data_IF_086654527270
#
_entry.id   IF_086654527270
#
_cell.length_a   1.000
_cell.length_b   1.000
_cell.length_c   1.000
_cell.angle_alpha   90.00
_cell.angle_beta   90.00
_cell.angle_gamma   90.00
#
_symmetry.space_group_name_H-M   'P 1'
#
loop_
_entity.id
_entity.type
_entity.pdbx_description
1 polymer ?
#
# COMPACT_ATOMS: atom_id res chain seq x y z
N UNK A 1 16.43 53.01 5.56
CA UNK A 1 15.13 52.63 5.21
C UNK A 1 15.56 51.60 4.12
N UNK A 2 15.44 49.99 5.20
CA UNK A 2 15.34 49.07 4.90
C UNK A 2 14.15 48.45 4.67
N UNK A 3 14.56 47.90 3.23
CA UNK A 3 13.06 47.03 2.74
C UNK A 3 13.45 45.20 3.42
N UNK A 4 12.78 44.82 4.01
CA UNK A 4 12.57 43.42 4.39
C UNK A 4 12.72 42.40 2.87
N UNK A 5 13.81 41.59 2.43
CA UNK A 5 13.78 40.69 0.95
C UNK A 5 12.69 39.63 2.14
N UNK A 6 11.67 39.31 1.42
CA UNK A 6 10.85 38.25 1.76
C UNK A 6 10.75 37.58 0.50
N UNK A 7 11.83 36.46 0.74
CA UNK A 7 11.41 35.11 -0.39
C UNK A 7 11.51 33.91 0.23
N UNK A 8 9.86 34.10 0.40
CA UNK A 8 9.23 32.72 0.88
C UNK A 8 9.36 31.67 -0.51
N UNK A 9 9.85 31.28 -0.61
CA UNK A 9 10.45 29.89 -1.43
C UNK A 9 9.68 29.03 -0.43
N UNK A 10 8.50 28.97 -0.96
CA UNK A 10 7.00 28.08 -0.67
C UNK A 10 7.58 26.69 -1.66
N UNK A 11 8.30 25.79 -0.87
CA UNK A 11 8.75 24.81 -1.50
C UNK A 11 6.34 24.13 -0.40
N UNK A 12 6.23 24.25 -2.18
CA UNK A 12 5.10 22.96 -2.43
C UNK A 12 5.61 21.48 -2.49
N UNK A 13 6.06 20.67 -1.27
CA UNK A 13 6.21 19.81 -1.64
C UNK A 13 5.12 19.04 -1.97
N UNK A 14 4.74 18.91 -3.51
CA UNK A 14 3.79 18.38 -4.22
C UNK A 14 3.48 16.96 -3.83
N UNK A 15 2.63 16.32 -2.75
CA UNK A 15 2.69 15.32 -2.28
C UNK A 15 2.22 13.98 -3.28
N UNK A 16 2.86 13.48 -3.87
CA UNK A 16 2.84 12.37 -4.99
C UNK A 16 2.04 11.47 -4.76
N UNK A 17 1.67 11.23 -3.83
CA UNK A 17 1.28 10.10 -3.24
C UNK A 17 -0.56 10.30 -3.65
N UNK A 18 -0.96 11.32 -3.98
CA UNK A 18 -2.10 11.64 -4.35
C UNK A 18 -2.53 11.48 -5.98
N UNK A 19 -3.56 11.49 -6.74
CA UNK A 19 -3.75 11.37 -8.15
C UNK A 19 -3.94 13.22 -7.83
N UNK A 20 -3.57 13.76 -9.30
CA UNK A 20 -4.02 15.09 -9.96
C UNK A 20 -5.22 15.52 -9.55
N UNK A 21 -6.47 15.07 -9.17
CA UNK A 21 -7.47 15.04 -9.11
C UNK A 21 -7.56 15.14 -7.64
N UNK A 22 -6.56 14.69 -6.50
CA UNK A 22 -6.64 15.03 -4.99
C UNK A 22 -7.54 13.60 -4.39
N UNK A 23 -8.25 13.23 -5.11
CA UNK A 23 -9.38 12.15 -4.98
C UNK A 23 -9.16 10.80 -4.07
N UNK A 24 -8.13 10.20 -4.84
CA UNK A 24 -7.78 9.08 -4.29
C UNK A 24 -6.02 9.19 -4.25
N UNK A 25 -5.64 7.95 -3.74
CA UNK A 25 -4.15 7.92 -2.88
C UNK A 25 -3.95 6.67 -3.74
N UNK A 26 -2.37 6.66 -4.53
CA UNK A 26 -1.74 5.63 -5.21
C UNK A 26 -1.68 4.52 -4.02
N UNK A 27 -2.42 3.11 -4.64
CA UNK A 27 -1.80 2.14 -3.71
C UNK A 27 -0.53 1.41 -4.71
N UNK A 28 -0.86 1.40 -5.99
CA UNK A 28 0.46 0.70 -6.56
C UNK A 28 0.61 1.35 -7.60
N UNK A 29 1.84 1.07 -8.46
CA UNK A 29 1.97 1.51 -9.79
C UNK A 29 2.80 0.02 -10.84
N UNK A 30 1.69 0.21 -11.83
CA UNK A 30 2.60 -0.53 -12.94
C UNK A 30 3.52 0.73 -13.69
N UNK A 31 4.74 -0.24 -13.98
CA UNK A 31 5.72 0.35 -15.29
C UNK A 31 6.26 -0.29 -15.90
N UNK A 32 5.82 -0.33 -17.44
CA UNK A 32 6.05 -1.32 -18.41
C UNK A 32 7.02 -0.36 -19.54
N UNK A 33 7.77 -0.83 -20.21
CA UNK A 33 8.80 -0.35 -21.18
C UNK A 33 7.88 -0.34 -22.68
N UNK A 34 7.38 0.13 -23.41
CA UNK A 34 6.98 -0.19 -24.70
C UNK A 34 7.95 0.24 -25.52
N UNK A 35 8.16 -0.40 -27.12
CA UNK A 35 9.08 0.32 -27.74
C UNK A 35 8.19 1.17 -28.70
N UNK A 36 8.68 2.06 -29.37
CA UNK A 36 8.26 2.72 -29.93
C UNK A 36 9.12 2.89 -31.61
N UNK A 37 8.23 2.70 -32.08
CA UNK A 37 8.19 1.88 -33.76
C UNK A 37 8.61 3.61 -34.59
N UNK A 38 9.92 4.17 -34.10
CA UNK A 38 10.42 4.88 -35.28
C UNK A 38 10.79 4.24 -36.80
N UNK A 39 10.38 5.16 -37.65
CA UNK A 39 10.24 4.42 -38.74
C UNK A 39 11.59 3.97 -39.44
N UNK A 40 11.94 2.65 -39.81
CA UNK A 40 12.88 2.54 -41.23
C UNK A 40 14.08 2.16 -40.30
N UNK A 41 14.15 0.61 -39.79
CA UNK A 41 15.49 -0.54 -40.34
C UNK A 41 14.87 -1.97 -40.34
N UNK A 42 14.88 -2.22 -41.64
CA UNK A 42 14.28 -3.88 -41.91
C UNK A 42 15.46 -5.21 -41.41
N UNK A 43 15.37 -5.71 -40.52
CA UNK A 43 16.41 -6.46 -39.86
C UNK A 43 16.02 -7.37 -39.62
N UNK A 44 15.42 -9.19 -40.04
CA UNK A 44 14.79 -10.31 -39.32
C UNK A 44 14.36 -10.46 -38.05
N UNK A 45 15.67 -10.06 -37.35
CA UNK A 45 15.81 -9.77 -35.93
C UNK A 45 14.14 -9.00 -35.08
N UNK A 46 14.37 -7.78 -36.15
CA UNK A 46 13.48 -6.89 -35.56
C UNK A 46 11.96 -7.12 -35.83
N UNK A 47 11.74 -8.33 -37.15
CA UNK A 47 10.07 -8.51 -36.71
C UNK A 47 9.77 -9.42 -35.47
N UNK A 48 10.69 -10.59 -35.26
CA UNK A 48 10.37 -11.23 -33.51
C UNK A 48 10.25 -10.78 -32.49
N UNK A 49 11.26 -9.64 -32.70
CA UNK A 49 10.70 -8.74 -31.34
C UNK A 49 9.40 -7.73 -31.32
N UNK A 50 8.43 -7.43 -32.49
CA UNK A 50 7.56 -6.76 -32.41
C UNK A 50 6.63 -7.81 -32.58
N UNK A 51 6.63 -9.33 -32.93
CA UNK A 51 5.32 -9.73 -32.87
C UNK A 51 5.59 -10.51 -31.03
N UNK A 52 6.61 -9.93 -30.50
CA UNK A 52 6.82 -10.19 -29.33
C UNK A 52 5.94 -9.25 -28.41
N UNK A 53 6.35 -7.55 -28.79
CA UNK A 53 5.88 -6.84 -27.91
C UNK A 53 4.50 -6.73 -28.24
N UNK A 54 4.01 -7.21 -29.10
CA UNK A 54 2.10 -7.24 -29.66
C UNK A 54 1.72 -8.26 -29.07
N UNK A 55 1.90 -9.20 -28.82
CA UNK A 55 1.45 -10.37 -27.93
C UNK A 55 1.73 -10.05 -26.26
N UNK A 56 3.15 -9.07 -25.86
CA UNK A 56 2.78 -8.65 -24.62
C UNK A 56 1.86 -7.55 -24.33
N UNK A 57 1.54 -6.54 -25.90
CA UNK A 57 0.42 -5.54 -25.71
C UNK A 57 -0.87 -6.40 -25.20
N UNK A 58 -1.23 -6.88 -25.81
CA UNK A 58 -2.23 -7.99 -25.76
C UNK A 58 -2.08 -8.64 -24.33
N UNK A 59 -1.61 -8.95 -23.82
CA UNK A 59 -1.60 -9.57 -22.14
C UNK A 59 -1.68 -8.52 -21.11
N UNK A 60 -0.89 -7.14 -22.00
CA UNK A 60 -0.85 -6.14 -20.60
C UNK A 60 -2.37 -5.40 -21.05
N UNK A 61 -3.32 -5.38 -21.86
CA UNK A 61 -4.34 -4.63 -22.49
C UNK A 61 -5.60 -5.74 -21.41
N UNK A 62 -5.42 -7.08 -21.76
CA UNK A 62 -6.20 -8.80 -20.79
C UNK A 62 -5.81 -7.84 -19.12
N UNK A 63 -4.79 -7.94 -18.70
CA UNK A 63 -4.42 -7.49 -17.66
C UNK A 63 -5.07 -6.38 -16.56
N UNK A 64 -4.85 -5.25 -17.49
CA UNK A 64 -5.47 -3.68 -17.01
C UNK A 64 -7.12 -3.98 -17.05
N UNK A 65 -7.34 -4.74 -18.31
CA UNK A 65 -9.02 -4.77 -18.49
C UNK A 65 -9.80 -6.35 -16.82
N UNK A 66 -8.90 -6.94 -16.68
CA UNK A 66 -9.22 -7.40 -15.76
C UNK A 66 -9.47 -6.73 -13.65
N UNK A 67 -7.91 -6.18 -13.80
CA UNK A 67 -8.29 -5.41 -12.69
C UNK A 67 -9.28 -3.84 -12.32
N UNK A 68 -9.49 -3.54 -13.37
CA UNK A 68 -10.87 -2.77 -13.78
C UNK A 68 -12.03 -3.73 -13.68
N UNK A 69 -12.16 -5.00 -13.88
CA UNK A 69 -13.55 -5.88 -13.67
C UNK A 69 -13.22 -6.39 -12.26
N UNK A 70 -12.28 -6.39 -11.63
CA UNK A 70 -11.94 -6.92 -10.33
C UNK A 70 -12.30 -5.40 -9.34
N UNK A 71 -12.82 -3.98 -10.25
CA UNK A 71 -13.38 -3.07 -9.32
C UNK A 71 -12.20 -2.18 -8.58
N UNK A 72 -10.79 -2.27 -9.20
CA UNK A 72 -9.33 -1.38 -9.16
C UNK A 72 -10.23 0.00 -10.24
N UNK A 73 -8.74 0.79 -9.43
CA UNK A 73 -9.76 1.96 -10.58
C UNK A 73 -8.06 2.50 -11.19
N UNK A 74 -8.00 2.41 -12.30
CA UNK A 74 -6.17 2.89 -13.26
C UNK A 74 -6.40 4.36 -13.53
N UNK A 75 -5.90 4.65 -13.02
CA UNK A 75 -5.19 5.83 -14.01
C UNK A 75 -3.60 5.74 -14.95
N UNK A 76 -3.89 6.43 -16.03
CA UNK A 76 -2.36 6.27 -17.41
C UNK A 76 -2.23 7.63 -17.12
N UNK A 77 -0.60 7.69 -17.01
CA UNK A 77 -0.53 9.31 -17.08
C UNK A 77 -0.14 9.30 -18.04
N UNK A 78 -0.65 10.52 -19.24
CA UNK A 78 -1.05 10.80 -20.85
C UNK A 78 1.03 11.09 -20.44
N UNK A 79 2.12 9.79 -21.41
CA UNK A 79 3.40 10.69 -21.81
C UNK A 79 3.08 12.07 -22.36
N UNK A 80 4.24 12.92 -21.50
CA UNK A 80 4.11 14.21 -22.50
C UNK A 80 5.45 14.84 -22.16
N UNK A 81 5.67 14.24 -20.72
CA UNK A 81 7.03 15.31 -20.14
C UNK A 81 8.44 14.70 -20.29
N UNK A 82 9.17 13.35 -20.07
CA UNK A 82 9.99 13.24 -20.05
C UNK A 82 10.40 11.74 -21.46
N UNK A 83 10.08 11.93 -22.45
CA UNK A 83 10.70 11.79 -24.01
C UNK A 83 12.16 11.90 -24.18
N UNK A 84 13.00 11.28 -22.89
CA UNK A 84 14.22 11.26 -23.33
C UNK A 84 14.53 10.93 -25.27
N UNK A 85 14.91 12.15 -26.04
CA UNK A 85 14.60 12.11 -27.15
C UNK A 85 15.69 11.39 -27.69
N UNK A 86 16.31 10.58 -27.17
CA UNK A 86 17.58 10.03 -27.29
C UNK A 86 17.52 7.90 -26.83
N UNK A 87 16.41 7.53 -26.71
CA UNK A 87 16.09 5.96 -26.64
C UNK A 87 14.71 5.77 -27.92
N UNK A 88 14.83 4.64 -28.01
CA UNK A 88 13.82 4.22 -28.82
C UNK A 88 12.55 3.34 -28.04
N UNK A 89 12.41 3.99 -26.93
CA UNK A 89 11.81 3.23 -25.87
C UNK A 89 11.01 4.28 -25.01
N UNK A 90 9.58 3.79 -24.78
CA UNK A 90 8.40 4.63 -23.78
C UNK A 90 8.61 4.18 -22.63
N UNK A 91 8.70 4.28 -21.48
CA UNK A 91 7.94 3.80 -20.35
C UNK A 91 6.76 4.68 -19.87
N UNK A 92 6.04 3.44 -19.54
CA UNK A 92 4.49 3.69 -19.28
C UNK A 92 4.28 3.86 -18.01
N UNK A 93 3.54 4.54 -17.28
CA UNK A 93 3.28 4.15 -15.81
C UNK A 93 1.80 4.57 -15.47
N UNK A 94 1.02 3.06 -15.07
CA UNK A 94 0.06 3.19 -14.60
C UNK A 94 -0.54 2.93 -13.09
N UNK A 95 -0.61 4.28 -12.69
CA UNK A 95 -1.45 4.30 -11.02
C UNK A 95 -2.28 3.72 -10.81
N UNK A 96 -2.45 2.51 -9.91
CA UNK A 96 -3.80 1.83 -9.47
C UNK A 96 -4.19 2.52 -7.86
N UNK A 97 -5.39 2.90 -7.42
CA UNK A 97 -5.95 2.86 -6.90
C UNK A 97 -7.15 1.96 -6.64
N UNK A 98 -7.24 1.38 -5.00
CA UNK A 98 -7.96 0.51 -4.78
C UNK A 98 -8.92 1.27 -3.94
N UNK A 99 -10.31 0.95 -4.25
CA UNK A 99 -11.46 1.62 -3.65
C UNK A 99 -12.18 0.83 -2.63
N UNK A 100 -12.34 1.74 -1.42
CA UNK A 100 -12.76 1.08 -0.42
C UNK A 100 -14.11 -0.07 0.10
N UNK A 101 -14.51 -0.23 -1.27
CA UNK A 101 -15.16 -1.74 -1.13
C UNK A 101 -14.32 -2.77 -1.79
N UNK A 102 -13.50 -2.67 -2.35
CA UNK A 102 -12.48 -3.66 -2.80
C UNK A 102 -11.49 -4.14 -1.78
N UNK A 103 -11.09 -3.05 -0.94
CA UNK A 103 -10.38 -3.28 0.15
C UNK A 103 -11.15 -3.76 1.21
N UNK A 104 -12.34 -3.52 1.58
CA UNK A 104 -13.17 -4.17 2.00
C UNK A 104 -13.18 -5.61 2.23
N UNK A 105 -13.70 -6.22 0.81
CA UNK A 105 -13.93 -7.25 -0.04
C UNK A 105 -12.84 -7.87 0.73
N UNK A 106 -11.67 -7.93 0.32
CA UNK A 106 -10.60 -8.48 0.45
C UNK A 106 -10.07 -8.16 1.99
N UNK A 107 -9.68 -8.03 2.63
CA UNK A 107 -9.81 -7.91 4.44
C UNK A 107 -10.69 -8.73 4.67
N UNK A 108 -11.78 -9.10 4.33
CA UNK A 108 -12.58 -10.06 4.85
C UNK A 108 -12.54 -11.44 4.30
N UNK A 109 -11.47 -11.37 3.37
CA UNK A 109 -11.31 -12.47 2.30
C UNK A 109 -10.09 -13.24 3.43
N UNK A 110 -9.30 -11.99 3.82
CA UNK A 110 -7.74 -12.48 3.73
C UNK A 110 -7.82 -12.74 5.80
N UNK A 111 -9.07 -11.99 6.44
CA UNK A 111 -9.14 -12.39 7.56
C UNK A 111 -8.54 -11.32 8.10
N UNK A 112 -8.30 -10.28 8.03
CA UNK A 112 -7.23 -9.26 8.42
C UNK A 112 -8.05 -9.26 9.93
N UNK A 113 -6.90 -8.91 11.04
CA UNK A 113 -7.04 -8.46 12.21
C UNK A 113 -7.06 -6.73 12.62
N UNK A 114 -8.62 -6.21 12.52
CA UNK A 114 -8.86 -5.24 13.26
C UNK A 114 -8.88 -4.42 14.36
N UNK A 115 -8.43 -3.20 15.04
CA UNK A 115 -8.75 -2.72 16.08
C UNK A 115 -9.89 -2.79 16.74
N UNK A 116 -10.24 -2.99 17.92
CA UNK A 116 -11.65 -2.62 17.76
C UNK A 116 -11.65 -1.55 18.69
N UNK A 117 -12.82 -0.85 18.74
CA UNK A 117 -13.07 0.57 19.56
C UNK A 117 -12.53 0.68 20.65
N UNK A 118 -11.87 1.40 21.84
CA UNK A 118 -11.84 1.50 22.54
C UNK A 118 -13.23 2.06 23.63
N UNK A 119 -13.59 1.79 24.49
CA UNK A 119 -15.02 1.99 25.39
C UNK A 119 -14.38 3.18 26.08
N UNK A 120 -14.54 4.50 26.16
CA UNK A 120 -14.74 5.77 26.67
C UNK A 120 -15.28 5.22 28.25
N UNK A 121 -14.14 4.68 29.13
CA UNK A 121 -14.41 4.71 30.89
C UNK A 121 -13.77 3.61 31.10
N UNK A 122 -13.09 2.55 30.32
CA UNK A 122 -12.08 1.43 30.85
C UNK A 122 -11.09 2.02 31.30
N UNK A 123 -10.45 1.72 31.89
CA UNK A 123 -8.70 1.93 31.67
C UNK A 123 -8.04 1.78 30.67
N UNK A 124 -7.23 1.52 30.56
CA UNK A 124 -6.17 0.71 29.94
C UNK A 124 -5.84 -0.59 29.83
N UNK A 125 -6.98 -1.47 29.51
CA UNK A 125 -6.22 -2.60 30.42
C UNK A 125 -4.96 -3.05 29.73
N UNK A 126 -4.17 -2.64 31.52
CA UNK A 126 -3.04 -3.43 31.26
C UNK A 126 -3.71 -5.04 32.04
N UNK A 127 -3.67 -6.04 31.04
CA UNK A 127 -3.58 -7.38 32.08
C UNK A 127 -3.17 -7.94 33.21
N UNK A 128 -3.56 -7.10 34.94
CA UNK A 128 -2.98 -7.10 35.88
C UNK A 128 -4.12 -8.46 35.98
N UNK A 129 -3.97 -9.53 36.23
CA UNK A 129 -4.27 -10.55 36.68
C UNK A 129 -5.30 -10.00 38.22
N UNK A 130 -7.04 -10.33 38.09
CA UNK A 130 -7.50 -10.03 39.15
C UNK A 130 -6.61 -10.76 40.40
N UNK A 131 -7.05 -10.05 41.61
CA UNK A 131 -6.32 -10.46 42.98
C UNK A 131 -6.02 -12.06 43.01
N UNK A 132 -7.19 -12.58 42.45
CA UNK A 132 -6.88 -13.97 42.94
C UNK A 132 -6.32 -15.01 42.63
N UNK A 133 -6.32 -14.67 40.92
CA UNK A 133 -5.30 -15.50 40.02
C UNK A 133 -3.51 -15.19 40.38
N UNK A 134 -3.15 -13.94 40.42
CA UNK A 134 -2.08 -13.66 40.91
C UNK A 134 -1.49 -14.51 42.00
N UNK A 135 -1.72 -15.44 42.89
CA UNK A 135 -1.38 -16.18 43.45
C UNK A 135 -1.32 -17.37 42.81
N UNK A 136 -2.00 -17.72 42.02
CA UNK A 136 -1.91 -19.24 40.96
C UNK A 136 -0.59 -19.13 40.29
N UNK A 137 -0.77 -17.89 39.34
CA UNK A 137 0.31 -17.22 38.20
C UNK A 137 1.78 -17.62 39.27
N UNK A 138 1.81 -16.99 40.44
CA UNK A 138 3.26 -16.88 41.19
C UNK A 138 3.91 -18.37 41.53
N UNK A 139 2.79 -19.30 41.65
CA UNK A 139 3.49 -20.99 41.60
C UNK A 139 4.26 -21.25 40.26
N UNK A 140 3.18 -21.33 39.43
CA UNK A 140 3.39 -21.55 38.23
C UNK A 140 4.80 -20.62 37.31
N UNK A 141 4.63 -19.48 37.74
CA UNK A 141 5.86 -18.62 36.78
C UNK A 141 7.29 -19.22 37.76
N UNK A 142 7.19 -19.38 39.57
CA UNK A 142 8.13 -19.55 39.76
C UNK A 142 9.04 -21.44 39.10
N UNK A 143 7.79 -22.14 38.98
CA UNK A 143 8.92 -23.69 37.87
C UNK A 143 8.93 -22.86 36.62
N UNK A 144 8.24 -22.14 35.91
CA UNK A 144 8.45 -21.51 34.58
C UNK A 144 10.05 -20.36 34.69
N UNK A 145 10.48 -19.84 35.64
CA UNK A 145 11.37 -18.45 35.40
C UNK A 145 12.65 -18.72 34.93
N UNK A 146 12.83 -20.18 34.31
CA UNK A 146 13.83 -20.67 33.57
C UNK A 146 13.34 -19.66 32.17
N UNK A 147 12.43 -19.74 31.85
CA UNK A 147 11.65 -19.36 30.65
C UNK A 147 11.18 -17.70 30.24
N UNK A 148 11.72 -17.34 31.62
CA UNK A 148 10.87 -15.45 31.44
C UNK A 148 11.91 -14.88 30.72
N UNK A 149 11.89 -14.17 29.64
CA UNK A 149 12.58 -13.71 28.84
C UNK A 149 12.71 -12.17 29.57
N UNK A 150 13.50 -11.69 29.42
CA UNK A 150 13.95 -10.33 30.19
C UNK A 150 13.25 -9.27 29.91
N UNK A 151 12.57 -8.31 30.93
CA UNK A 151 11.67 -7.17 30.34
C UNK A 151 12.58 -5.95 29.76
N UNK A 152 13.89 -6.32 30.27
CA UNK A 152 14.81 -5.44 29.36
C UNK A 152 15.11 -5.64 28.10
N UNK A 153 14.93 -6.60 27.47
CA UNK A 153 15.29 -7.30 26.28
C UNK A 153 13.94 -7.42 25.63
N UNK A 154 12.96 -7.47 25.77
CA UNK A 154 11.02 -7.63 25.50
C UNK A 154 10.25 -6.43 26.44
N UNK A 155 10.37 -5.64 26.35
CA UNK A 155 9.36 -4.36 27.09
C UNK A 155 7.86 -4.89 26.78
N UNK A 156 6.85 -5.12 27.51
CA UNK A 156 6.03 -5.22 27.27
C UNK A 156 5.03 -4.67 26.37
N UNK A 157 4.52 -5.28 25.45
CA UNK A 157 3.94 -4.60 24.27
C UNK A 157 2.34 -4.02 24.82
N UNK A 158 1.98 -3.28 24.36
CA UNK A 158 0.32 -2.67 24.71
C UNK A 158 -0.55 -3.24 23.86
N UNK A 159 -1.13 -4.39 24.25
CA UNK A 159 -2.05 -5.37 23.87
C UNK A 159 -3.58 -4.77 23.04
N UNK A 160 -3.98 -4.28 22.10
CA UNK A 160 -5.02 -3.72 22.08
C UNK A 160 -5.94 -5.01 21.26
N UNK A 161 -7.27 -4.99 21.46
CA UNK A 161 -8.09 -5.84 21.30
C UNK A 161 -8.32 -5.85 19.95
N UNK A 162 -8.24 -6.91 19.06
CA UNK A 162 -8.18 -6.56 17.71
C UNK A 162 -9.61 -8.31 17.76
N UNK A 163 -10.07 -7.30 16.63
CA UNK A 163 -11.11 -8.61 15.66
C UNK A 163 -10.96 -9.13 13.91
N UNK A 164 -11.43 -10.33 13.93
CA UNK A 164 -11.45 -10.07 12.33
C UNK A 164 -12.07 -9.49 11.43
N UNK A 165 -12.00 -9.05 10.66
CA UNK A 165 -12.61 -7.95 10.14
C UNK A 165 -13.58 -8.33 9.10
N UNK A 166 -14.92 -7.95 9.63
CA UNK A 166 -15.94 -8.44 8.72
C UNK A 166 -17.06 -7.10 8.12
N UNK A 167 -17.10 -6.92 7.10
CA UNK A 167 -18.58 -5.51 6.92
C UNK A 167 -19.59 -5.38 8.16
N UNK A 168 -20.45 -6.39 8.38
CA UNK A 168 -21.45 -6.19 8.92
C UNK A 168 -20.74 -5.18 10.19
N UNK A 169 -20.09 -5.36 10.71
CA UNK A 169 -19.22 -5.18 11.77
C UNK A 169 -18.12 -3.38 11.48
N UNK A 170 -18.77 -2.14 11.95
CA UNK A 170 -17.97 -1.20 11.30
C UNK A 170 -16.76 -1.21 11.89
N UNK A 171 -16.84 -1.48 13.28
CA UNK A 171 -15.06 -1.66 14.03
C UNK A 171 -15.44 -1.77 14.99
N UNK A 172 -16.78 -2.40 15.99
CA UNK A 172 -17.26 -2.69 17.26
C UNK A 172 -17.29 -3.68 17.71
#
# INVERSE_FOLDING_TARGET
MDQPLNNAHTNAHTDVTHTHTHAHTIDYVLVYRTITTTATTTTTATIEELEEEKRNDGWRKNFEEELCREGLVLQRDGLDQHQHHAQNFSMRFVKIHAPFEVCTRYAEILKLRMPMKEFPGLPPLEFSPPAMLQDMTDCVSRVFNFVRLSPSIFPPKNRHFTAVYTRDKDYL
#
